data_IF_123978857954
#
_entry.id   IF_123978857954
#
_cell.length_a   1.000
_cell.length_b   1.000
_cell.length_c   1.000
_cell.angle_alpha   90.00
_cell.angle_beta   90.00
_cell.angle_gamma   90.00
#
_symmetry.space_group_name_H-M   'P 1'
#
loop_
_entity.id
_entity.type
_entity.pdbx_description
1 polymer ?
#
# COMPACT_ATOMS: atom_id res chain seq x y z
N UNK A 1 19.91 -9.66 15.68
CA UNK A 1 18.62 -8.97 16.75
C UNK A 1 18.27 -7.61 15.25
N UNK A 2 17.93 -7.26 14.47
CA UNK A 2 17.92 -5.91 13.72
C UNK A 2 16.51 -5.58 13.47
N UNK A 3 15.88 -5.22 14.75
CA UNK A 3 14.75 -4.62 14.78
C UNK A 3 15.38 -3.17 14.86
N UNK A 4 14.61 -3.21 13.53
CA UNK A 4 14.31 -1.37 12.69
C UNK A 4 13.09 -1.50 12.42
N UNK A 5 12.42 -0.27 12.66
CA UNK A 5 11.45 0.16 12.14
C UNK A 5 11.27 0.55 10.68
N UNK A 6 11.36 -0.35 10.15
CA UNK A 6 11.10 -0.28 8.29
C UNK A 6 10.17 0.07 7.45
N UNK A 7 9.93 0.61 6.88
CA UNK A 7 8.96 1.73 6.64
C UNK A 7 8.55 -0.11 5.16
N UNK A 8 7.22 -0.31 4.72
CA UNK A 8 7.17 -0.95 4.01
C UNK A 8 8.12 -1.51 2.82
N UNK A 9 8.92 -2.82 3.04
CA UNK A 9 9.51 -3.51 2.52
C UNK A 9 9.67 -3.24 0.59
N UNK A 10 9.36 -2.54 0.02
CA UNK A 10 9.08 -2.32 -1.49
C UNK A 10 10.15 -2.56 -2.48
N UNK A 11 11.39 -2.47 -1.89
CA UNK A 11 12.55 -3.53 -3.07
C UNK A 11 12.54 -5.29 -2.71
N UNK A 12 12.12 -5.65 -1.56
CA UNK A 12 11.77 -6.82 -1.49
C UNK A 12 10.55 -7.43 -2.23
N UNK A 13 9.69 -6.27 -2.31
CA UNK A 13 8.36 -7.18 -3.10
C UNK A 13 8.47 -7.26 -4.34
N UNK A 14 9.38 -6.05 -5.21
CA UNK A 14 9.68 -5.92 -6.41
C UNK A 14 10.66 -7.24 -6.57
N UNK A 15 11.04 -7.47 -5.93
CA UNK A 15 12.20 -8.71 -5.96
C UNK A 15 11.30 -9.87 -6.00
N UNK A 16 10.38 -10.05 -5.11
CA UNK A 16 9.62 -11.37 -4.89
C UNK A 16 8.76 -11.15 -6.15
N UNK A 17 7.99 -10.45 -6.77
CA UNK A 17 7.39 -10.37 -7.70
C UNK A 17 8.02 -10.52 -9.33
N UNK A 18 8.83 -9.12 -9.73
CA UNK A 18 9.49 -9.24 -11.22
C UNK A 18 10.58 -10.27 -10.60
N UNK A 19 10.82 -10.76 -10.40
CA UNK A 19 12.18 -12.10 -10.22
C UNK A 19 11.50 -13.27 -10.07
N UNK A 20 10.81 -13.50 -8.49
CA UNK A 20 10.57 -14.53 -8.03
C UNK A 20 9.43 -15.20 -9.12
N UNK A 21 8.36 -14.70 -8.77
CA UNK A 21 6.99 -14.68 -10.22
C UNK A 21 7.24 -14.73 -11.91
N UNK A 22 8.51 -13.84 -11.98
CA UNK A 22 8.78 -13.33 -13.28
C UNK A 22 7.78 -12.61 -14.00
N UNK A 23 7.03 -12.16 -13.16
CA UNK A 23 5.82 -11.01 -13.61
C UNK A 23 5.98 -9.88 -14.72
N UNK A 24 5.54 -9.73 -15.54
CA UNK A 24 5.84 -8.16 -16.45
C UNK A 24 5.47 -7.18 -15.56
N UNK A 25 6.49 -6.16 -15.20
CA UNK A 25 6.02 -4.79 -14.74
C UNK A 25 4.48 -4.67 -14.95
N UNK A 26 3.78 -4.82 -15.77
CA UNK A 26 2.60 -4.14 -16.21
C UNK A 26 1.63 -5.34 -15.61
N UNK A 27 1.64 -6.85 -15.36
CA UNK A 27 0.80 -7.76 -14.61
C UNK A 27 1.14 -7.59 -13.03
N UNK A 28 2.48 -6.85 -12.74
CA UNK A 28 2.62 -7.04 -11.36
C UNK A 28 1.63 -5.22 -10.78
N UNK A 29 2.09 -4.72 -11.35
CA UNK A 29 0.70 -3.14 -11.36
C UNK A 29 -0.47 -3.70 -11.72
N UNK A 30 -0.82 -4.63 -12.31
CA UNK A 30 -2.33 -5.09 -12.78
C UNK A 30 -3.28 -5.82 -11.82
N UNK A 31 -2.15 -6.24 -10.88
CA UNK A 31 -2.32 -7.73 -10.03
C UNK A 31 -3.06 -6.67 -8.62
N UNK A 32 -4.06 -7.45 -8.12
CA UNK A 32 -4.29 -6.47 -6.72
C UNK A 32 -3.02 -7.21 -5.58
N UNK A 33 -3.01 -6.38 -4.26
CA UNK A 33 -1.76 -7.19 -3.37
C UNK A 33 -2.43 -8.33 -2.88
N UNK A 34 -3.54 -8.41 -2.53
CA UNK A 34 -4.46 -9.54 -2.25
C UNK A 34 -4.00 -10.83 -2.91
N UNK A 35 -4.20 -10.74 -4.58
CA UNK A 35 -3.44 -11.70 -5.19
C UNK A 35 -1.72 -12.07 -5.27
N UNK A 36 -1.63 -10.92 -5.26
CA UNK A 36 -0.23 -10.92 -5.23
C UNK A 36 0.75 -11.52 -4.17
N UNK A 37 0.19 -11.51 -3.18
CA UNK A 37 0.62 -12.35 -1.73
C UNK A 37 -0.16 -14.08 -2.12
N UNK A 38 -1.28 -14.06 -2.00
CA UNK A 38 -1.88 -14.81 -2.39
C UNK A 38 -0.54 -16.00 -3.89
N UNK A 39 -0.16 -15.65 -4.68
CA UNK A 39 0.97 -16.01 -5.64
C UNK A 39 2.56 -16.52 -4.99
N UNK A 40 2.73 -15.56 -4.08
CA UNK A 40 3.83 -15.41 -3.44
C UNK A 40 4.06 -16.69 -2.16
N UNK A 41 2.71 -17.59 -1.63
CA UNK A 41 2.22 -18.14 -0.79
C UNK A 41 2.35 -17.65 0.75
N UNK A 42 2.67 -16.61 0.53
CA UNK A 42 1.87 -15.54 2.12
C UNK A 42 0.52 -15.94 2.42
N UNK A 43 0.30 -17.00 3.17
CA UNK A 43 -1.34 -16.75 3.70
C UNK A 43 -1.66 -15.33 4.02
N UNK A 44 -2.91 -15.26 3.80
CA UNK A 44 -3.70 -13.72 3.22
C UNK A 44 -4.01 -13.76 4.62
N UNK A 45 -3.83 -14.41 5.84
CA UNK A 45 -3.89 -14.69 7.58
C UNK A 45 -4.11 -12.88 8.17
N UNK A 46 -3.20 -12.15 7.14
CA UNK A 46 -3.59 -10.62 7.86
C UNK A 46 -4.18 -10.42 6.93
N UNK A 47 -5.73 -10.28 8.07
CA UNK A 47 -6.88 -9.62 7.81
C UNK A 47 -6.73 -7.93 6.94
N UNK A 48 -7.68 -7.60 5.40
CA UNK A 48 -7.09 -6.22 5.49
C UNK A 48 -7.55 -5.55 6.78
N UNK A 49 -6.95 -4.64 6.37
CA UNK A 49 -6.96 -3.70 7.54
C UNK A 49 -8.17 -2.98 7.82
N UNK A 50 -8.61 -3.24 8.69
CA UNK A 50 -10.25 -2.85 9.51
C UNK A 50 -10.53 -1.48 8.79
N UNK A 51 -11.59 -1.49 8.06
CA UNK A 51 -11.98 -0.14 8.15
C UNK A 51 -12.19 1.06 8.67
N UNK A 52 -12.35 1.06 10.26
CA UNK A 52 -11.77 1.80 11.44
C UNK A 52 -10.28 2.73 11.32
N UNK A 53 -9.35 1.39 11.05
CA UNK A 53 -8.09 1.96 11.04
C UNK A 53 -7.77 2.41 9.83
N UNK A 54 -7.87 2.26 8.46
CA UNK A 54 -8.03 3.31 7.52
C UNK A 54 -8.81 4.67 7.74
N UNK A 55 -9.53 4.24 8.44
CA UNK A 55 -10.17 5.90 8.58
C UNK A 55 -9.56 6.51 9.56
N UNK A 56 -8.82 5.81 10.51
CA UNK A 56 -7.61 7.01 11.27
C UNK A 56 -6.54 7.26 10.51
N UNK A 57 -5.67 6.71 9.71
CA UNK A 57 -5.28 6.59 9.15
C UNK A 57 -5.54 8.73 8.14
N UNK A 58 -6.52 8.19 7.55
CA UNK A 58 -7.24 9.59 6.64
C UNK A 58 -7.55 10.90 7.38
N UNK A 59 -7.71 10.28 8.70
CA UNK A 59 -7.63 11.55 9.40
C UNK A 59 -5.73 11.95 10.08
N UNK A 60 -5.26 10.84 10.32
CA UNK A 60 -3.83 11.16 10.75
C UNK A 60 -3.03 11.77 9.17
N UNK A 61 -3.45 11.35 8.36
CA UNK A 61 -2.64 12.27 6.70
C UNK A 61 -3.77 12.54 5.88
N UNK A 62 -4.25 13.74 6.27
CA UNK A 62 -5.01 14.10 5.10
C UNK A 62 -4.47 14.51 3.53
N UNK A 63 -4.32 14.40 2.70
CA UNK A 63 -4.41 14.73 1.72
C UNK A 63 -3.95 15.71 1.33
N UNK A 64 -4.75 16.74 1.75
CA UNK A 64 -4.81 17.98 1.76
C UNK A 64 -3.67 19.15 2.14
N UNK A 65 -2.61 19.81 1.06
CA UNK A 65 -1.38 20.45 2.41
C UNK A 65 -2.06 20.89 3.22
N UNK A 66 -1.78 21.23 4.35
CA UNK A 66 -1.71 22.27 5.52
C UNK A 66 -1.36 23.84 5.32
N UNK A 67 -2.98 24.17 4.29
CA UNK A 67 -2.97 25.44 3.59
C UNK A 67 -3.81 26.40 2.73
N UNK A 68 -4.39 24.99 1.93
CA UNK A 68 -5.26 25.36 0.90
C UNK A 68 -6.87 25.16 1.34
N UNK A 69 -7.09 26.27 2.39
CA UNK A 69 -8.60 26.10 2.82
C UNK A 69 -9.22 26.89 1.12
N UNK A 70 -10.27 25.99 0.52
CA UNK A 70 -11.22 26.67 -0.91
C UNK A 70 -11.38 27.99 -0.16
N UNK A 71 -10.75 28.41 -1.55
CA UNK A 71 -11.76 30.07 -1.60
C UNK A 71 -12.61 29.72 -2.25
N UNK A 72 -13.42 30.32 -1.87
CA UNK A 72 -14.98 29.77 -1.90
C UNK A 72 -15.18 31.17 -3.57
N UNK A 73 -15.27 30.70 -4.30
CA UNK A 73 -15.42 31.28 -5.53
C UNK A 73 -16.89 31.00 -5.56
N UNK A 74 -17.73 31.83 -4.52
CA UNK A 74 -18.82 32.86 -4.79
C UNK A 74 -18.83 33.03 -6.52
N UNK A 75 -19.72 32.31 -7.27
CA UNK A 75 -20.39 32.95 -8.75
C UNK A 75 -21.33 34.06 -8.06
#
# INVERSE_FOLDING_TARGET
MTEGGRGFDWGGLMRAGLHGLRLTPAQFWALTPAELLMMLGVDAASAPMARARLEALSRAYPDRPKGQQEERCDE
#
